data_IF_656336643550
#
_entry.id   IF_656336643550
#
_cell.length_a   1.000
_cell.length_b   1.000
_cell.length_c   1.000
_cell.angle_alpha   90.00
_cell.angle_beta   90.00
_cell.angle_gamma   90.00
#
_symmetry.space_group_name_H-M   'P 1'
#
loop_
_entity.id
_entity.type
_entity.pdbx_description
1 polymer ?
#
# COMPACT_ATOMS: atom_id res chain seq x y z
N UNK A 1 25.16 -22.24 -21.16
CA UNK A 1 23.79 -22.82 -20.27
C UNK A 1 23.91 -23.29 -18.82
N UNK A 2 24.53 -23.15 -18.18
CA UNK A 2 24.78 -23.29 -16.83
C UNK A 2 24.60 -21.19 -15.92
N UNK A 3 25.32 -20.46 -16.95
CA UNK A 3 25.09 -19.17 -16.22
C UNK A 3 23.70 -18.51 -16.25
N UNK A 4 23.16 -19.12 -17.22
CA UNK A 4 21.38 -19.38 -17.55
C UNK A 4 20.87 -19.67 -16.09
N UNK A 5 21.03 -21.18 -16.33
CA UNK A 5 20.08 -21.61 -15.29
C UNK A 5 20.61 -21.39 -13.75
N UNK A 6 21.91 -20.44 -13.23
CA UNK A 6 22.12 -20.10 -11.96
C UNK A 6 21.90 -18.39 -12.20
N UNK A 7 21.08 -17.79 -13.12
CA UNK A 7 20.75 -16.48 -13.36
C UNK A 7 18.86 -16.68 -12.88
N UNK A 8 18.62 -17.92 -13.35
CA UNK A 8 17.31 -17.96 -12.82
C UNK A 8 16.69 -18.17 -11.23
N UNK A 9 17.73 -19.40 -11.12
CA UNK A 9 17.60 -19.57 -9.53
C UNK A 9 18.07 -18.57 -8.33
N UNK A 10 18.71 -17.37 -9.18
CA UNK A 10 18.61 -16.15 -8.09
C UNK A 10 17.47 -15.38 -8.49
N UNK A 11 16.61 -15.79 -8.93
CA UNK A 11 15.56 -13.98 -9.29
C UNK A 11 14.76 -14.45 -8.62
N UNK A 12 14.79 -13.55 -7.04
CA UNK A 12 13.95 -13.73 -5.95
C UNK A 12 12.45 -13.60 -6.42
N UNK A 13 11.82 -14.31 -5.49
CA UNK A 13 10.48 -13.72 -5.76
C UNK A 13 10.14 -11.95 -5.13
N UNK A 14 9.60 -11.27 -5.70
CA UNK A 14 9.69 -9.81 -5.73
C UNK A 14 8.58 -9.98 -4.69
N UNK A 15 8.27 -8.68 -4.01
CA UNK A 15 7.55 -7.95 -2.85
C UNK A 15 6.66 -6.54 -3.50
N UNK A 16 5.50 -6.51 -3.84
CA UNK A 16 4.62 -5.49 -4.07
C UNK A 16 4.14 -4.88 -3.13
N UNK A 17 4.07 -3.50 -2.90
CA UNK A 17 3.49 -3.08 -2.03
C UNK A 17 1.50 -2.28 -2.63
N UNK A 18 0.93 -2.62 -1.93
CA UNK A 18 -0.43 -2.16 -2.54
C UNK A 18 -1.16 -0.97 -2.25
N UNK A 19 -0.79 0.18 -2.74
CA UNK A 19 -1.00 1.28 -2.46
C UNK A 19 -2.46 1.76 -3.10
N UNK A 20 -2.95 2.38 -2.19
CA UNK A 20 -4.40 3.27 -2.79
C UNK A 20 -5.36 3.30 -1.82
N UNK A 21 -6.59 4.24 -2.03
CA UNK A 21 -7.19 4.52 -1.12
C UNK A 21 -8.05 3.13 0.11
N UNK A 22 -8.31 3.65 0.88
CA UNK A 22 -8.94 3.29 2.09
C UNK A 22 -10.04 4.39 3.10
N UNK A 23 -9.78 5.20 4.11
CA UNK A 23 -10.56 5.35 4.66
C UNK A 23 -12.06 5.92 3.54
N UNK A 24 -11.47 6.37 2.92
CA UNK A 24 -12.61 7.06 1.48
C UNK A 24 -13.03 6.19 0.39
N UNK A 25 -12.57 4.82 0.62
CA UNK A 25 -12.99 3.99 -0.15
C UNK A 25 -14.56 3.24 0.12
N UNK A 26 -15.32 2.56 -0.85
CA UNK A 26 -16.36 2.17 -0.31
C UNK A 26 -16.07 0.75 0.93
N UNK A 27 -15.03 0.00 0.46
CA UNK A 27 -14.74 -1.61 0.44
C UNK A 27 -13.58 -1.17 1.60
N UNK A 28 -13.23 0.00 2.07
CA UNK A 28 -11.77 -0.04 2.79
C UNK A 28 -10.18 -0.22 1.95
N UNK A 29 -10.94 -0.39 -0.11
CA UNK A 29 -10.19 -0.61 -0.71
C UNK A 29 -9.45 -1.85 -0.73
N UNK A 30 -10.20 -2.59 0.26
CA UNK A 30 -10.15 -4.39 0.06
C UNK A 30 -10.55 -5.02 -0.97
N UNK A 31 -11.54 -5.53 -2.21
CA UNK A 31 -11.31 -5.66 -3.23
C UNK A 31 -10.48 -5.66 -3.92
N UNK A 32 -9.69 -4.51 -4.89
CA UNK A 32 -8.96 -4.37 -5.46
C UNK A 32 -7.44 -5.16 -5.01
N UNK A 33 -7.43 -4.86 -3.82
CA UNK A 33 -6.18 -5.65 -3.18
C UNK A 33 -6.07 -6.75 -3.33
N UNK A 34 -7.40 -7.11 -3.16
CA UNK A 34 -6.98 -9.13 -2.91
C UNK A 34 -6.88 -9.83 -4.07
N UNK A 35 -7.87 -8.80 -5.50
CA UNK A 35 -7.84 -9.49 -6.99
C UNK A 35 -6.55 -9.40 -7.56
N UNK A 36 -5.29 -8.07 -6.93
CA UNK A 36 -4.12 -8.06 -7.25
C UNK A 36 -3.06 -8.74 -6.88
N UNK A 37 -3.44 -8.93 -5.48
CA UNK A 37 -2.45 -10.32 -4.59
C UNK A 37 -2.98 -11.52 -5.52
N UNK A 38 -3.95 -12.09 -5.70
CA UNK A 38 -3.96 -13.29 -6.14
C UNK A 38 -3.79 -13.26 -7.40
N UNK A 39 -3.45 -12.17 -8.37
CA UNK A 39 -3.05 -12.30 -10.10
C UNK A 39 -1.43 -11.96 -10.00
N UNK A 40 -0.64 -11.34 -9.04
CA UNK A 40 0.59 -11.25 -8.82
C UNK A 40 0.93 -12.92 -8.30
N UNK A 41 0.89 -13.52 -7.55
CA UNK A 41 0.43 -14.61 -7.05
C UNK A 41 0.86 -15.69 -8.26
N UNK A 42 -0.53 -15.70 -9.28
CA UNK A 42 -0.65 -16.77 -10.21
C UNK A 42 0.19 -16.46 -11.33
N UNK A 43 0.46 -15.16 -11.54
CA UNK A 43 1.00 -14.64 -13.03
C UNK A 43 2.80 -14.69 -12.92
N UNK A 44 3.05 -13.91 -11.75
CA UNK A 44 4.54 -13.49 -11.38
C UNK A 44 4.90 -14.30 -10.27
N UNK A 45 4.41 -15.35 -9.66
CA UNK A 45 5.02 -15.49 -8.13
C UNK A 45 5.09 -14.53 -7.30
N UNK A 46 4.86 -13.50 -7.25
CA UNK A 46 5.19 -12.38 -6.55
C UNK A 46 4.91 -12.53 -4.83
N UNK A 47 4.83 -12.25 -3.99
CA UNK A 47 4.09 -11.47 -2.61
C UNK A 47 4.29 -10.10 -2.71
N UNK A 48 3.18 -10.11 -1.44
CA UNK A 48 2.34 -8.72 -1.45
C UNK A 48 2.10 -8.46 -0.16
N UNK A 49 2.63 -7.21 -0.16
CA UNK A 49 1.88 -6.52 1.32
C UNK A 49 0.94 -5.56 1.08
N UNK A 50 -0.09 -6.02 1.95
CA UNK A 50 -1.63 -5.48 1.93
C UNK A 50 -1.85 -4.80 3.15
N UNK A 51 -1.77 -3.63 3.26
CA UNK A 51 -2.18 -2.48 4.51
C UNK A 51 -3.35 -2.90 5.11
N UNK A 52 -4.48 -2.99 3.96
CA UNK A 52 -5.87 -3.31 4.83
C UNK A 52 -5.62 -4.36 5.61
N UNK A 53 -4.78 -5.64 5.43
CA UNK A 53 -4.79 -7.03 5.75
C UNK A 53 -4.28 -6.86 6.99
N UNK A 54 -2.70 -6.07 7.21
CA UNK A 54 -2.14 -6.02 8.31
C UNK A 54 -2.63 -4.75 9.03
N UNK A 55 -3.47 -3.72 8.90
CA UNK A 55 -3.84 -3.26 9.36
C UNK A 55 -5.24 -3.52 10.46
N UNK A 56 -5.39 -4.67 9.76
CA UNK A 56 -6.48 -5.58 10.50
C UNK A 56 -6.05 -5.68 12.43
N UNK A 57 -4.78 -6.55 12.14
CA UNK A 57 -3.62 -7.25 12.97
C UNK A 57 -3.44 -5.71 13.99
N UNK A 58 -3.26 -4.75 13.79
CA UNK A 58 -2.37 -3.96 14.54
C UNK A 58 -3.78 -3.19 15.38
N UNK A 59 -5.33 -3.11 14.33
CA UNK A 59 -6.51 -2.89 15.19
C UNK A 59 -6.56 -3.94 16.29
N UNK A 60 -6.53 -5.60 16.20
CA UNK A 60 -6.78 -6.28 16.83
C UNK A 60 -5.15 -6.13 18.12
N UNK A 61 -4.63 -5.79 18.37
CA UNK A 61 -3.33 -6.06 19.08
C UNK A 61 -3.63 -4.78 19.77
N UNK A 62 -4.07 -3.31 19.57
CA UNK A 62 -4.41 -2.55 20.01
C UNK A 62 -6.15 -1.94 20.59
N UNK A 63 -6.51 -2.47 20.43
CA UNK A 63 -7.97 -2.64 20.85
C UNK A 63 -8.33 -1.18 19.99
N UNK A 64 -8.39 -1.28 18.84
CA UNK A 64 -8.63 -0.24 17.88
C UNK A 64 -9.30 -0.07 16.92
N UNK A 65 -10.72 -0.88 17.39
CA UNK A 65 -11.11 -0.98 16.28
C UNK A 65 -12.34 0.15 16.06
N UNK A 66 -12.49 1.19 16.99
CA UNK A 66 -13.21 2.13 16.97
C UNK A 66 -11.80 3.54 16.69
N UNK A 67 -10.97 2.96 16.00
CA UNK A 67 -10.12 3.80 15.76
C UNK A 67 -10.35 5.24 14.98
N UNK A 68 -11.33 5.71 14.10
CA UNK A 68 -11.97 5.96 13.13
C UNK A 68 -12.52 7.22 13.26
N UNK A 69 -13.20 7.06 15.00
CA UNK A 69 -14.38 7.33 15.98
C UNK A 69 -13.24 8.08 16.63
N UNK A 70 -12.28 7.88 17.28
CA UNK A 70 -11.52 8.85 17.73
C UNK A 70 -10.73 9.88 16.93
N UNK A 71 -11.34 10.18 15.82
CA UNK A 71 -10.48 11.56 14.93
C UNK A 71 -12.02 12.68 15.75
N UNK A 72 -12.94 12.25 15.67
CA UNK A 72 -13.72 13.15 16.19
C UNK A 72 -14.17 13.17 17.99
N UNK A 73 -13.62 12.11 18.63
CA UNK A 73 -14.20 12.08 20.43
C UNK A 73 -12.76 12.30 20.93
N UNK A 74 -11.65 11.54 20.75
CA UNK A 74 -10.21 11.48 21.10
C UNK A 74 -9.09 11.31 20.14
N UNK A 75 -8.85 12.79 20.02
CA UNK A 75 -7.61 12.99 18.91
C UNK A 75 -6.15 12.65 19.30
N UNK A 76 -5.73 12.75 19.89
CA UNK A 76 -4.69 11.71 20.79
C UNK A 76 -4.51 10.95 20.54
N UNK A 77 -5.35 9.51 20.87
CA UNK A 77 -5.54 8.39 20.59
C UNK A 77 -5.41 8.08 19.65
N UNK A 78 -6.01 8.97 18.78
CA UNK A 78 -6.42 8.50 17.05
C UNK A 78 -4.52 9.07 16.58
N UNK A 79 -4.29 9.68 17.06
CA UNK A 79 -2.82 9.80 16.54
C UNK A 79 -1.51 9.14 16.94
N UNK A 80 -2.06 8.35 18.27
CA UNK A 80 -1.43 7.92 18.53
C UNK A 80 -0.84 6.16 17.87
N UNK A 81 -2.33 5.67 17.59
CA UNK A 81 -2.84 4.58 16.78
C UNK A 81 -2.30 5.00 15.09
N UNK A 82 -2.40 6.13 14.44
CA UNK A 82 -1.99 6.41 13.43
C UNK A 82 -0.71 6.69 13.23
N UNK A 83 -0.07 7.17 14.27
CA UNK A 83 2.06 7.13 13.66
C UNK A 83 2.16 5.54 13.68
N UNK A 84 1.49 4.86 14.64
CA UNK A 84 1.92 3.16 14.64
C UNK A 84 1.75 2.86 13.31
N UNK A 85 0.59 3.00 12.82
CA UNK A 85 -0.05 2.67 11.47
C UNK A 85 1.28 3.01 10.38
N UNK A 86 1.18 4.29 10.51
CA UNK A 86 2.35 5.39 9.27
C UNK A 86 3.94 4.78 9.38
N UNK A 87 4.15 4.24 10.67
CA UNK A 87 5.63 3.97 10.61
C UNK A 87 5.81 2.87 10.36
N UNK A 88 4.52 1.47 10.24
CA UNK A 88 5.10 0.46 9.86
C UNK A 88 5.18 0.83 8.00
N UNK A 89 4.03 1.70 7.78
CA UNK A 89 4.21 1.49 5.86
C UNK A 89 5.09 1.94 5.03
N UNK A 90 5.46 3.24 6.56
CA UNK A 90 6.70 4.04 6.19
C UNK A 90 8.02 2.84 5.97
N UNK A 91 8.14 1.65 6.95
CA UNK A 91 9.21 1.25 6.97
C UNK A 91 9.36 -0.51 5.88
N UNK A 92 7.89 -0.29 5.66
CA UNK A 92 7.67 -1.45 4.80
C UNK A 92 7.82 -0.95 2.94
N UNK A 93 7.65 0.27 2.58
CA UNK A 93 8.25 1.14 1.44
C UNK A 93 9.75 0.68 1.24
N UNK A 94 10.01 1.42 2.45
CA UNK A 94 11.67 1.73 2.39
C UNK A 94 12.32 0.64 2.61
N UNK A 95 12.14 -0.37 3.11
CA UNK A 95 13.27 -1.74 3.38
C UNK A 95 12.78 -3.18 2.97
N UNK A 96 11.22 -3.21 2.57
CA UNK A 96 10.73 -4.70 3.03
C UNK A 96 10.21 -4.77 1.89
N UNK A 97 9.93 -4.35 0.61
CA UNK A 97 9.30 -4.04 -0.70
C UNK A 97 10.19 -3.87 -2.01
N UNK A 98 9.52 -4.40 -3.32
CA UNK A 98 10.46 -3.93 -4.30
C UNK A 98 9.92 -2.75 -5.32
N UNK A 99 8.75 -3.02 -5.38
CA UNK A 99 8.04 -2.13 -5.99
C UNK A 99 6.81 -1.63 -5.33
N UNK A 100 5.86 -0.51 -5.77
CA UNK A 100 4.98 0.01 -5.34
C UNK A 100 3.86 -0.32 -6.59
N UNK A 101 2.60 -0.40 -6.25
CA UNK A 101 1.11 -0.26 -7.55
C UNK A 101 0.34 0.24 -6.43
N UNK A 102 0.01 1.54 -7.06
CA UNK A 102 -0.72 2.18 -6.74
C UNK A 102 -2.17 2.45 -7.73
N UNK A 103 -3.21 2.22 -6.83
CA UNK A 103 -4.54 2.47 -7.56
C UNK A 103 -5.31 3.70 -7.37
N UNK A 104 -4.92 4.77 -8.86
CA UNK A 104 -5.60 5.80 -8.57
C UNK A 104 -7.12 5.94 -9.15
N UNK A 105 -8.01 6.04 -8.10
CA UNK A 105 -8.94 6.72 -8.58
C UNK A 105 -9.52 7.88 -7.59
N UNK A 106 -11.08 8.49 -7.76
CA UNK A 106 -10.76 9.55 -6.90
C UNK A 106 -11.39 9.79 -5.49
N UNK A 107 -11.22 8.60 -4.87
CA UNK A 107 -10.78 8.62 -3.24
C UNK A 107 -9.36 9.00 -3.24
N UNK A 108 -8.28 8.59 -3.85
CA UNK A 108 -7.01 8.98 -3.81
C UNK A 108 -7.10 10.03 -3.65
N UNK A 109 -7.59 11.46 -4.20
CA UNK A 109 -7.24 12.71 -3.72
C UNK A 109 -7.88 13.21 -2.48
N UNK A 110 -8.75 12.61 -1.78
CA UNK A 110 -9.11 12.59 -0.43
C UNK A 110 -8.38 12.76 0.59
N UNK A 111 -7.43 11.29 0.48
CA UNK A 111 -6.07 10.78 1.25
C UNK A 111 -4.87 11.33 1.01
N UNK A 112 -4.13 11.42 2.06
CA UNK A 112 -2.85 11.49 1.99
C UNK A 112 -1.95 10.31 1.90
N UNK A 113 -2.87 9.65 2.53
CA UNK A 113 -1.17 8.32 2.62
C UNK A 113 -0.90 8.01 1.37
N UNK A 114 -1.84 7.55 0.30
CA UNK A 114 -1.30 7.17 -0.91
C UNK A 114 -0.15 7.97 -1.37
N UNK A 115 -0.66 9.11 -1.41
CA UNK A 115 0.98 10.26 -1.86
C UNK A 115 2.01 10.12 -1.05
N UNK A 116 2.09 9.83 0.27
CA UNK A 116 3.24 9.91 0.94
C UNK A 116 4.12 8.41 0.56
N UNK A 117 2.85 7.12 0.67
CA UNK A 117 4.17 6.05 0.25
C UNK A 117 4.27 6.18 -1.44
N UNK A 118 4.02 6.87 -2.48
CA UNK A 118 4.28 6.72 -3.70
C UNK A 118 5.32 7.58 -3.82
N UNK A 119 5.51 8.87 -3.13
CA UNK A 119 6.60 9.74 -2.37
C UNK A 119 7.99 9.28 -2.03
N UNK A 120 7.48 8.43 -1.25
CA UNK A 120 8.86 7.82 -0.19
C UNK A 120 9.01 6.21 -1.33
N UNK A 121 8.29 5.69 -2.02
CA UNK A 121 8.78 4.57 -3.18
C UNK A 121 9.75 5.63 -4.38
N UNK A 122 9.44 6.45 -4.78
CA UNK A 122 9.94 7.53 -5.09
C UNK A 122 11.21 7.70 -5.39
N UNK A 123 11.55 8.21 -3.79
CA UNK A 123 12.76 8.55 -3.64
C UNK A 123 13.97 7.73 -3.00
N UNK A 124 13.62 6.44 -2.56
CA UNK A 124 14.15 5.13 -2.36
C UNK A 124 14.61 4.82 -3.91
N UNK A 125 14.28 5.21 -4.98
CA UNK A 125 14.55 4.68 -6.42
C UNK A 125 13.59 3.42 -6.41
N UNK A 126 12.34 3.15 -6.06
CA UNK A 126 11.96 1.53 -6.07
C UNK A 126 10.75 2.20 -7.55
N UNK A 127 10.37 0.96 -8.10
CA UNK A 127 9.14 1.15 -9.29
C UNK A 127 8.16 1.37 -8.55
N UNK A 128 7.09 2.70 -9.28
CA UNK A 128 5.74 3.00 -8.34
C UNK A 128 4.97 2.57 -10.35
N UNK A 129 3.76 1.69 -10.31
CA UNK A 129 2.94 1.47 -11.09
C UNK A 129 1.80 2.17 -10.87
N UNK A 130 1.28 2.60 -11.83
CA UNK A 130 0.31 3.86 -11.58
C UNK A 130 -0.83 3.04 -12.20
N UNK A 131 -1.89 2.13 -11.80
CA UNK A 131 -3.43 1.74 -12.47
C UNK A 131 -4.58 2.80 -11.85
N UNK A 132 -5.84 2.35 -12.93
CA UNK A 132 -6.51 3.12 -12.77
C UNK A 132 -7.05 4.49 -13.61
N UNK A 133 -8.13 4.87 -13.75
CA UNK A 133 -8.73 6.35 -14.10
C UNK A 133 -8.63 7.35 -12.94
N UNK A 134 -6.96 7.86 -13.26
CA UNK A 134 -7.64 9.04 -12.53
C UNK A 134 -8.59 10.39 -13.10
N UNK A 135 -9.29 11.32 -12.62
CA UNK A 135 -10.18 12.05 -13.27
C UNK A 135 -9.01 12.87 -14.29
N UNK A 136 -8.84 12.58 -15.54
CA UNK A 136 -8.16 14.34 -16.18
C UNK A 136 -8.24 15.68 -15.68
N UNK A 137 -7.26 15.74 -14.64
CA UNK A 137 -7.20 17.67 -14.22
C UNK A 137 -6.67 17.58 -15.22
N UNK A 138 -6.75 18.75 -15.53
CA UNK A 138 -5.67 19.08 -16.14
C UNK A 138 -4.37 19.60 -15.32
N UNK A 139 -3.58 19.24 -15.65
CA UNK A 139 -1.65 19.25 -15.06
C UNK A 139 -1.17 20.14 -15.76
N UNK A 140 -2.02 20.89 -16.77
CA UNK A 140 -1.31 21.89 -17.23
C UNK A 140 -1.31 23.04 -16.77
N UNK A 141 -1.74 23.45 -15.82
CA UNK A 141 -2.03 24.78 -15.12
C UNK A 141 -1.12 24.82 -14.00
#
# INVERSE_FOLDING_TARGET
MGEWLFAQKEIKSMKAYLSGAMEFSRDEGATWRETMTQWLDKHLGHTVYNPVVESEDLVKKYGAESYREWKKNDMHKYLDFMRICVDRDIDIVRNKMDYLICVGDESVLKGAGTHAEVTIAYECGKPVYLIGKLPTIDLSG
#
